data_IF_610460224038
#
_entry.id   IF_610460224038
#
_cell.length_a   1.000
_cell.length_b   1.000
_cell.length_c   1.000
_cell.angle_alpha   90.00
_cell.angle_beta   90.00
_cell.angle_gamma   90.00
#
_symmetry.space_group_name_H-M   'P 1'
#
loop_
_entity.id
_entity.type
_entity.pdbx_description
1 polymer ?
#
# COMPACT_ATOMS: atom_id res chain seq x y z
N UNK A 1 -26.98 14.00 -1.45
CA UNK A 1 -25.52 13.89 -0.28
C UNK A 1 -25.07 15.29 -1.09
N UNK A 2 -24.96 16.23 -0.28
CA UNK A 2 -23.91 17.48 -1.09
C UNK A 2 -22.27 16.86 -0.99
N UNK A 3 -21.63 17.34 -2.26
CA UNK A 3 -20.29 16.98 -2.21
C UNK A 3 -19.34 17.09 -1.19
N UNK A 4 -19.60 18.25 0.06
CA UNK A 4 -18.85 18.79 1.36
C UNK A 4 -18.84 17.77 2.30
N UNK A 5 -20.19 16.66 2.03
CA UNK A 5 -20.50 15.57 2.83
C UNK A 5 -19.85 14.33 2.85
N UNK A 6 -19.30 14.15 1.49
CA UNK A 6 -18.49 12.93 0.90
C UNK A 6 -16.97 12.82 1.32
N UNK A 7 -16.43 14.02 1.34
CA UNK A 7 -15.21 14.20 1.45
C UNK A 7 -14.63 13.89 2.82
N UNK A 8 -15.06 13.91 3.83
CA UNK A 8 -14.57 13.18 5.30
C UNK A 8 -14.58 11.75 5.13
N UNK A 9 -15.95 11.09 4.50
CA UNK A 9 -16.26 9.93 4.50
C UNK A 9 -14.72 9.07 3.52
N UNK A 10 -14.40 9.69 2.04
CA UNK A 10 -13.59 9.39 1.32
C UNK A 10 -12.00 9.66 2.15
N UNK A 11 -11.86 10.38 2.99
CA UNK A 11 -10.53 10.86 3.48
C UNK A 11 -10.06 9.58 4.62
N UNK A 12 -11.24 9.24 5.15
CA UNK A 12 -11.85 8.24 6.48
C UNK A 12 -10.87 6.71 5.69
N UNK A 13 -11.70 6.42 4.46
CA UNK A 13 -11.27 5.44 3.80
C UNK A 13 -10.29 5.35 3.43
N UNK A 14 -9.59 6.60 2.71
CA UNK A 14 -8.05 6.56 2.45
C UNK A 14 -7.25 6.44 3.61
N UNK A 15 -7.34 6.89 4.62
CA UNK A 15 -6.71 6.83 6.11
C UNK A 15 -6.47 5.18 6.19
N UNK A 16 -7.33 5.16 6.36
CA UNK A 16 -8.01 3.09 7.04
C UNK A 16 -7.15 2.71 5.83
N UNK A 17 -7.44 2.64 4.41
CA UNK A 17 -6.60 1.88 3.67
C UNK A 17 -5.06 2.12 3.60
N UNK A 18 -4.66 3.38 3.74
CA UNK A 18 -3.20 3.90 4.03
C UNK A 18 -2.61 3.11 5.05
N UNK A 19 -3.31 3.21 6.39
CA UNK A 19 -2.71 2.57 7.40
C UNK A 19 -2.62 0.99 7.17
N UNK A 20 -3.99 0.28 6.86
CA UNK A 20 -3.66 -0.94 6.41
C UNK A 20 -2.61 -1.40 5.22
N UNK A 21 -3.11 -1.20 4.10
CA UNK A 21 -1.26 -1.32 3.36
C UNK A 21 0.14 -0.87 4.33
N UNK A 22 -0.13 -0.07 5.11
CA UNK A 22 1.55 0.32 5.48
C UNK A 22 1.90 -0.67 6.34
N UNK A 23 0.92 -1.36 7.46
CA UNK A 23 1.11 -2.45 8.25
C UNK A 23 1.39 -3.64 7.44
N UNK A 24 0.65 -4.12 6.54
CA UNK A 24 1.17 -5.26 5.97
C UNK A 24 2.26 -5.29 4.91
N UNK A 25 2.47 -3.90 4.32
CA UNK A 25 3.36 -3.89 4.00
C UNK A 25 5.29 -3.75 4.89
N UNK A 26 5.08 -3.33 5.66
CA UNK A 26 6.44 -3.29 6.68
C UNK A 26 6.20 -4.57 7.47
N UNK A 27 5.48 -5.56 7.42
CA UNK A 27 5.44 -7.25 8.03
C UNK A 27 6.05 -7.75 6.57
N UNK A 28 5.69 -7.49 5.89
CA UNK A 28 6.37 -8.41 4.66
C UNK A 28 7.27 -7.90 4.42
N UNK A 29 7.64 -7.42 4.56
CA UNK A 29 9.82 -6.18 4.32
C UNK A 29 10.10 -7.06 5.39
N UNK A 30 9.89 -6.85 7.04
CA UNK A 30 10.25 -7.18 8.02
C UNK A 30 10.77 -8.48 8.03
N UNK A 31 9.67 -9.37 7.58
CA UNK A 31 9.40 -11.13 7.41
C UNK A 31 10.64 -11.43 6.67
N UNK A 32 10.55 -11.00 5.16
CA UNK A 32 11.31 -10.93 4.32
C UNK A 32 13.14 -11.01 4.95
N UNK A 33 12.92 -9.92 5.49
CA UNK A 33 14.44 -9.52 6.35
C UNK A 33 14.99 -10.66 7.04
N UNK A 34 14.26 -11.05 8.38
CA UNK A 34 14.61 -11.70 8.89
C UNK A 34 14.70 -13.08 8.54
N UNK A 35 13.76 -13.67 7.15
CA UNK A 35 14.41 -15.22 6.91
C UNK A 35 15.71 -14.71 6.43
N UNK A 36 15.85 -14.06 5.34
CA UNK A 36 17.41 -14.03 4.63
C UNK A 36 18.32 -13.51 5.77
N UNK A 37 18.03 -13.09 6.89
CA UNK A 37 19.25 -13.12 8.27
C UNK A 37 19.80 -14.35 8.90
N UNK A 38 18.40 -15.43 8.62
CA UNK A 38 18.25 -17.01 8.72
C UNK A 38 19.50 -17.44 8.26
N UNK A 39 18.57 -17.08 6.76
CA UNK A 39 19.60 -18.03 5.76
C UNK A 39 21.21 -17.74 5.78
N UNK A 40 21.59 -16.59 6.32
CA UNK A 40 22.94 -16.26 6.69
C UNK A 40 23.39 -17.14 8.01
N UNK A 41 22.76 -17.57 8.59
CA UNK A 41 22.98 -18.57 10.12
C UNK A 41 22.81 -17.44 11.19
N UNK A 42 22.67 -16.59 10.95
CA UNK A 42 21.80 -15.64 12.15
C UNK A 42 20.59 -16.42 12.83
N UNK A 43 20.52 -16.30 14.51
CA UNK A 43 19.38 -17.01 15.33
C UNK A 43 19.21 -16.02 15.98
N UNK A 44 17.68 -15.73 15.74
CA UNK A 44 16.99 -14.45 15.74
C UNK A 44 15.83 -15.26 16.60
N UNK A 45 16.51 -14.58 17.95
CA UNK A 45 14.56 -14.45 18.61
C UNK A 45 13.69 -14.27 18.69
N UNK A 46 12.70 -14.83 19.25
CA UNK A 46 11.32 -14.63 19.13
C UNK A 46 11.12 -13.06 20.00
N UNK A 47 12.03 -12.77 20.59
CA UNK A 47 12.18 -11.08 21.15
C UNK A 47 12.38 -10.33 20.00
N UNK A 48 14.10 -10.67 20.23
CA UNK A 48 14.83 -9.92 18.91
C UNK A 48 13.77 -9.49 17.37
N UNK A 49 13.21 -10.65 17.10
CA UNK A 49 12.03 -10.63 15.93
C UNK A 49 10.69 -9.27 16.21
N UNK A 50 10.43 -9.47 17.12
CA UNK A 50 9.18 -8.53 17.72
C UNK A 50 9.33 -7.43 17.55
N UNK A 51 10.87 -7.16 18.71
CA UNK A 51 11.53 -5.89 18.37
C UNK A 51 11.99 -5.11 16.90
N UNK A 52 12.36 -5.85 15.87
CA UNK A 52 12.64 -5.45 15.25
C UNK A 52 11.40 -5.25 14.01
N UNK A 53 10.14 -6.05 14.43
CA UNK A 53 8.61 -5.39 13.73
C UNK A 53 8.23 -3.90 14.05
N UNK A 54 8.40 -3.94 15.74
CA UNK A 54 7.60 -2.53 16.32
C UNK A 54 8.95 -1.34 15.48
N UNK A 55 10.26 -1.86 15.87
CA UNK A 55 11.15 -0.51 15.04
C UNK A 55 10.84 -0.41 13.82
N UNK A 56 10.83 -1.33 12.78
CA UNK A 56 10.53 -0.74 11.47
C UNK A 56 9.04 -0.21 11.06
N UNK A 57 7.70 -0.33 11.96
CA UNK A 57 6.24 0.03 12.08
C UNK A 57 7.06 1.75 12.26
N UNK A 58 7.69 2.05 13.37
CA UNK A 58 7.98 3.11 13.62
C UNK A 58 9.46 3.94 12.76
N UNK A 59 10.17 3.26 12.31
CA UNK A 59 11.05 3.99 11.62
C UNK A 59 10.65 4.04 10.15
N UNK A 60 9.59 3.34 9.88
CA UNK A 60 8.93 3.92 8.31
C UNK A 60 7.73 4.48 8.29
N UNK A 61 7.55 4.77 9.17
CA UNK A 61 5.65 6.01 9.35
C UNK A 61 6.38 7.17 8.59
N UNK A 62 5.35 8.00 7.79
CA UNK A 62 5.29 8.66 7.08
C UNK A 62 5.93 9.80 8.37
N UNK A 63 7.23 10.98 7.77
CA UNK A 63 7.76 12.18 8.42
C UNK A 63 7.52 13.21 7.54
N UNK A 64 6.94 13.64 6.45
CA UNK A 64 7.25 14.20 5.74
C UNK A 64 8.86 14.24 4.60
N UNK A 65 9.51 13.14 5.22
CA UNK A 65 10.95 12.98 3.89
C UNK A 65 10.24 11.90 2.94
N UNK A 66 10.40 12.62 1.86
CA UNK A 66 9.92 12.06 0.64
C UNK A 66 10.61 10.82 0.47
N UNK A 67 11.73 10.24 1.02
CA UNK A 67 12.65 9.43 0.92
C UNK A 67 12.33 8.23 1.69
N UNK A 68 11.24 8.39 2.67
CA UNK A 68 10.78 7.13 3.33
C UNK A 68 9.75 6.74 2.86
N UNK A 69 9.93 5.38 2.99
CA UNK A 69 8.86 4.39 2.43
C UNK A 69 7.13 4.66 2.79
N UNK A 70 6.97 4.94 4.00
CA UNK A 70 4.87 5.05 4.35
C UNK A 70 4.96 6.37 3.51
N UNK A 71 5.93 7.77 3.55
CA UNK A 71 5.72 8.71 2.67
C UNK A 71 5.43 8.36 0.87
N UNK A 72 6.21 7.87 0.66
CA UNK A 72 5.73 7.28 -1.12
C UNK A 72 4.66 6.28 -1.43
N UNK A 73 4.30 5.60 -0.44
CA UNK A 73 2.73 4.94 -0.35
C UNK A 73 1.56 5.90 -0.08
N UNK A 74 1.73 6.81 0.66
CA UNK A 74 0.60 8.22 1.53
C UNK A 74 0.67 8.65 -0.66
N UNK A 75 1.61 9.02 -0.64
CA UNK A 75 1.47 9.89 -2.19
C UNK A 75 1.28 8.95 -3.09
N UNK A 76 1.49 8.28 -3.37
CA UNK A 76 1.15 7.06 -4.41
C UNK A 76 -0.43 6.78 -4.30
N UNK A 77 -0.76 6.69 -2.84
CA UNK A 77 -2.27 5.92 -3.22
C UNK A 77 -3.35 7.49 -3.17
N UNK A 78 -2.92 8.51 -2.76
CA UNK A 78 -3.46 9.92 -3.14
C UNK A 78 -3.43 10.09 -4.43
N UNK A 79 -2.76 10.05 -5.46
CA UNK A 79 -2.51 9.72 -6.94
C UNK A 79 -3.18 8.56 -7.21
N UNK A 80 -3.48 7.34 -6.93
CA UNK A 80 -3.66 5.97 -7.92
C UNK A 80 -5.35 6.10 -7.14
N UNK A 81 -5.96 5.96 -6.20
CA UNK A 81 -7.12 6.22 -5.80
C UNK A 81 -8.22 7.27 -6.65
N UNK A 82 -7.85 8.25 -6.79
CA UNK A 82 -8.62 9.34 -7.61
C UNK A 82 -8.47 8.19 -8.97
N UNK A 83 -7.35 8.49 -9.50
CA UNK A 83 -7.12 7.67 -11.02
C UNK A 83 -8.35 6.52 -11.46
N UNK A 84 -8.21 5.58 -10.40
CA UNK A 84 -8.91 4.45 -10.65
C UNK A 84 -10.27 4.86 -10.11
N UNK A 85 -10.76 5.67 -9.16
CA UNK A 85 -12.17 6.13 -9.26
C UNK A 85 -12.72 7.13 -10.87
N UNK A 86 -11.74 7.49 -10.92
CA UNK A 86 -12.38 8.58 -12.42
C UNK A 86 -11.78 7.27 -13.36
N UNK A 87 -11.06 6.44 -13.70
CA UNK A 87 -11.58 5.35 -14.95
C UNK A 87 -12.75 4.14 -14.44
N UNK A 88 -13.44 4.01 -13.18
CA UNK A 88 -14.05 2.92 -13.10
C UNK A 88 -15.70 4.19 -13.25
N UNK A 89 -15.64 5.58 -13.00
CA UNK A 89 -16.69 6.33 -13.79
C UNK A 89 -16.70 6.45 -14.96
N UNK A 90 -15.73 6.54 -15.67
CA UNK A 90 -15.81 6.60 -17.36
C UNK A 90 -16.15 4.67 -17.68
N UNK A 91 -15.14 4.36 -17.26
CA UNK A 91 -15.61 2.96 -17.81
C UNK A 91 -17.36 2.38 -17.90
N UNK A 92 -17.93 2.77 -16.77
CA UNK A 92 -19.04 2.31 -16.36
C UNK A 92 -19.98 3.03 -17.37
N UNK A 93 -20.00 4.64 -17.91
CA UNK A 93 -20.70 5.23 -18.77
C UNK A 93 -20.30 4.56 -20.15
N UNK A 94 -19.11 4.12 -20.32
CA UNK A 94 -18.80 3.77 -21.69
C UNK A 94 -19.57 2.49 -21.92
N UNK A 95 -19.19 1.58 -21.10
CA UNK A 95 -20.13 -0.42 -20.95
C UNK A 95 -20.56 -0.69 -19.76
N UNK A 96 -21.35 -0.94 -19.73
CA UNK A 96 -21.92 -1.38 -18.39
C UNK A 96 -21.11 -2.90 -17.98
N UNK A 97 -20.80 -3.93 -19.50
CA UNK A 97 -20.69 -5.05 -18.79
C UNK A 97 -18.99 -5.06 -18.13
N UNK A 98 -18.74 -3.57 -18.27
CA UNK A 98 -17.27 -3.46 -17.27
C UNK A 98 -17.80 -3.67 -15.86
N UNK A 99 -18.97 -3.14 -15.38
CA UNK A 99 -19.34 -3.63 -14.07
C UNK A 99 -18.57 -4.95 -13.35
N UNK A 100 -18.94 -5.65 -13.98
CA UNK A 100 -17.52 -7.26 -13.58
C UNK A 100 -16.31 -6.59 -13.00
N UNK A 101 -15.49 -5.73 -13.69
CA UNK A 101 -14.11 -5.53 -13.48
C UNK A 101 -14.17 -4.34 -12.43
N UNK A 102 -14.85 -3.65 -12.47
CA UNK A 102 -15.13 -2.48 -11.73
C UNK A 102 -13.93 -2.50 -10.44
N UNK A 103 -15.10 -3.49 -9.76
CA UNK A 103 -14.22 -3.98 -8.06
C UNK A 103 -12.53 -4.25 -7.82
N UNK A 104 -12.43 -4.32 -9.45
CA UNK A 104 -10.53 -4.97 -8.86
C UNK A 104 -9.99 -3.80 -9.62
N UNK A 105 -10.42 -2.48 -9.73
CA UNK A 105 -10.00 -1.37 -10.41
C UNK A 105 -8.94 -0.24 -9.05
N UNK A 106 -9.79 -0.36 -7.91
CA UNK A 106 -8.78 0.14 -6.80
C UNK A 106 -8.09 -0.98 -5.98
N UNK A 107 -7.86 -2.38 -6.11
CA UNK A 107 -6.67 -3.28 -5.71
C UNK A 107 -6.06 -3.36 -6.57
N UNK A 108 -5.91 -2.83 -7.99
CA UNK A 108 -5.16 -2.86 -8.87
C UNK A 108 -4.42 -1.35 -9.15
N UNK A 109 -5.17 -0.81 -8.60
CA UNK A 109 -4.53 1.03 -8.31
C UNK A 109 -3.62 1.24 -7.35
N UNK A 110 -3.57 0.37 -6.31
CA UNK A 110 -2.66 0.03 -4.88
C UNK A 110 -1.78 -1.01 -5.28
N UNK A 111 -2.22 -1.73 -5.94
CA UNK A 111 -0.54 -2.14 -6.27
C UNK A 111 0.46 -1.85 -6.80
N UNK A 112 -0.30 -1.28 -7.86
CA UNK A 112 0.87 -0.53 -9.43
C UNK A 112 1.31 0.69 -8.45
N UNK A 113 0.16 1.63 -7.16
CA UNK A 113 1.17 2.47 -6.84
C UNK A 113 2.07 2.41 -5.96
N UNK A 114 2.24 0.92 -5.06
CA UNK A 114 3.19 0.34 -4.77
C UNK A 114 4.60 0.01 -5.25
N UNK A 115 4.18 -0.82 -6.29
CA UNK A 115 5.17 -1.21 -7.20
C UNK A 115 6.07 -0.25 -8.14
N UNK A 116 5.69 0.73 -8.35
CA UNK A 116 5.84 1.87 -9.20
C UNK A 116 6.92 2.98 -8.07
N UNK A 117 6.02 3.11 -6.52
CA UNK A 117 6.95 3.85 -5.99
C UNK A 117 8.46 3.48 -5.95
N UNK A 118 8.32 2.01 -5.40
CA UNK A 118 9.64 0.96 -5.16
C UNK A 118 10.26 0.99 -6.43
N UNK A 119 9.88 1.12 -7.61
CA UNK A 119 10.70 0.55 -8.67
C UNK A 119 10.96 2.12 -8.46
N UNK A 120 10.62 3.75 -8.20
CA UNK A 120 11.28 4.78 -8.67
C UNK A 120 12.48 4.79 -7.16
N UNK A 121 12.34 3.99 -6.30
CA UNK A 121 13.12 4.56 -5.13
C UNK A 121 14.44 3.66 -5.57
N UNK A 122 14.36 2.32 -5.87
CA UNK A 122 15.17 1.85 -6.16
C UNK A 122 16.20 2.25 -7.10
N UNK A 123 15.62 2.93 -8.17
CA UNK A 123 16.21 3.17 -9.32
C UNK A 123 16.75 4.71 -9.24
N UNK A 124 16.41 5.82 -7.89
CA UNK A 124 16.81 6.82 -7.90
C UNK A 124 18.13 6.59 -6.47
N UNK A 125 17.52 6.05 -5.72
CA UNK A 125 18.78 5.86 -4.36
C UNK A 125 19.53 4.98 -4.12
N UNK A 126 20.04 4.00 -5.32
CA UNK A 126 20.74 2.55 -5.24
C UNK A 126 20.07 1.97 -3.02
N UNK A 127 19.98 2.87 -2.65
CA UNK A 127 19.98 2.91 -0.86
C UNK A 127 18.93 1.92 -1.38
N UNK A 128 18.47 0.47 -0.52
CA UNK A 128 17.57 -0.19 -0.17
C UNK A 128 17.35 -0.11 1.46
N UNK A 129 16.55 1.08 1.75
CA UNK A 129 15.93 1.41 2.55
C UNK A 129 14.85 0.19 3.06
N UNK A 130 14.17 -0.66 2.02
CA UNK A 130 13.35 -1.86 1.90
C UNK A 130 14.31 -2.79 1.62
N UNK A 131 15.35 -3.96 2.16
CA UNK A 131 15.86 -4.57 1.38
C UNK A 131 14.63 -5.73 1.27
N UNK A 132 13.84 -5.90 2.11
CA UNK A 132 12.93 -7.33 2.01
C UNK A 132 11.81 -6.69 0.99
N UNK A 133 11.83 -5.66 0.37
CA UNK A 133 11.18 -5.14 -0.85
C UNK A 133 11.69 -5.84 -2.29
N UNK A 134 12.96 -6.46 -2.08
CA UNK A 134 13.85 -7.45 -3.53
C UNK A 134 13.37 -8.49 -3.83
N UNK A 135 13.32 -8.82 -5.45
CA UNK A 135 12.85 -10.23 -5.57
C UNK A 135 10.76 -10.37 -5.44
N UNK A 136 10.90 -11.52 -4.67
CA UNK A 136 9.79 -11.93 -4.47
C UNK A 136 9.17 -11.33 -3.76
N UNK A 137 9.88 -10.15 -2.47
CA UNK A 137 9.23 -9.27 -1.20
C UNK A 137 8.67 -7.97 -2.26
N UNK A 138 9.15 -7.99 -3.74
CA UNK A 138 8.31 -6.95 -4.79
C UNK A 138 7.18 -7.10 -4.70
N UNK A 139 6.75 -8.56 -5.24
CA UNK A 139 5.39 -8.78 -5.35
C UNK A 139 4.30 -8.87 -3.89
N UNK A 140 4.92 -9.16 -2.83
CA UNK A 140 4.45 -8.80 -1.85
C UNK A 140 3.88 -7.70 -0.97
N UNK A 141 5.27 -6.82 -1.33
CA UNK A 141 4.72 -5.22 -1.28
C UNK A 141 3.59 -4.83 -2.24
N UNK A 142 3.45 -5.27 -3.36
CA UNK A 142 2.14 -4.70 -4.76
C UNK A 142 0.94 -5.77 -4.35
N UNK A 143 1.01 -6.78 -3.46
CA UNK A 143 0.09 -7.52 -2.55
C UNK A 143 -0.90 -6.46 -1.71
N UNK A 144 -0.12 -6.00 -0.89
CA UNK A 144 -0.15 -4.95 0.31
C UNK A 144 -0.63 -3.76 -0.63
N UNK A 145 -0.47 -3.30 -1.63
CA UNK A 145 -0.94 -2.15 -2.29
C UNK A 145 -2.77 -2.82 -2.54
N UNK A 146 -2.39 -3.78 -3.56
CA UNK A 146 -3.59 -4.50 -3.56
C UNK A 146 -4.93 -4.29 -2.52
N UNK A 147 -4.04 -4.91 -1.12
CA UNK A 147 -5.30 -5.21 0.14
C UNK A 147 -5.67 -3.70 0.48
N UNK A 148 -4.18 -2.43 0.35
CA UNK A 148 -5.36 -0.92 0.90
C UNK A 148 -6.35 -0.75 -0.26
N UNK A 149 -6.14 -1.35 -1.76
CA UNK A 149 -7.50 -0.81 -2.45
C UNK A 149 -8.71 -1.45 -2.14
N UNK A 150 -8.13 -2.85 -1.90
CA UNK A 150 -9.75 -3.05 -1.02
C UNK A 150 -10.18 -2.49 0.41
N UNK A 151 -9.56 -2.48 0.87
CA UNK A 151 -10.05 -1.85 2.09
C UNK A 151 -11.04 -0.81 1.77
N UNK A 152 -10.08 0.21 1.14
CA UNK A 152 -10.58 1.75 0.18
C UNK A 152 -11.70 1.30 -0.23
N UNK A 153 -11.77 0.48 -0.99
CA UNK A 153 -13.34 0.04 -2.23
C UNK A 153 -14.71 -0.32 -0.77
N UNK A 154 -14.29 -1.18 0.11
CA UNK A 154 -15.23 -1.81 1.02
C UNK A 154 -15.11 -0.48 2.02
N UNK A 155 -14.63 0.26 2.10
CA UNK A 155 -15.05 0.85 3.18
C UNK A 155 -15.72 2.63 2.60
N UNK A 156 -15.87 2.47 1.21
CA UNK A 156 -16.34 3.33 0.45
C UNK A 156 -18.21 2.54 0.48
N UNK A 157 -17.88 1.44 -0.05
CA UNK A 157 -19.13 0.69 -0.29
C UNK A 157 -20.11 0.46 0.76
N UNK A 158 -19.46 0.16 2.34
CA UNK A 158 -20.35 -0.47 3.35
C UNK A 158 -21.03 1.51 4.19
N UNK A 159 -20.41 2.64 3.89
CA UNK A 159 -20.98 4.01 4.11
C UNK A 159 -21.94 4.12 2.95
N UNK A 160 -21.84 3.78 1.71
CA UNK A 160 -23.23 4.17 0.91
C UNK A 160 -24.56 3.49 0.80
N UNK A 161 -24.60 2.68 1.89
CA UNK A 161 -26.26 1.91 1.78
C UNK A 161 -26.47 2.43 2.97
#
# INVERSE_FOLDING_TARGET
>A
MTSLQRLPRILFAYLLAALAGYVVAIVFATTANLLNLREVGADIGAGAALRTYLFDLWGMTPRFEITRYGTVMLIGFAIAFPVAALLRHLALHANPAVARVAPYLYPLAGATAIGTGLTIMFMQYEVTAVAGARGAGFWAQCLAGALAGLVFQWTLSRRGA
#
